data_IF_079505976603
#
_entry.id   IF_079505976603
#
_cell.length_a   1.000
_cell.length_b   1.000
_cell.length_c   1.000
_cell.angle_alpha   90.00
_cell.angle_beta   90.00
_cell.angle_gamma   90.00
#
_symmetry.space_group_name_H-M   'P 1'
#
loop_
_entity.id
_entity.type
_entity.pdbx_description
1 polymer ?
#
# COMPACT_ATOMS: atom_id res chain seq x y z
N UNK A 1 14.24 -11.61 -18.46
CA UNK A 1 12.94 -12.33 -18.51
C UNK A 1 13.14 -13.25 -17.69
N UNK A 2 12.98 -13.37 -15.98
CA UNK A 2 12.45 -14.03 -15.23
C UNK A 2 10.92 -14.03 -14.59
N UNK A 3 10.21 -14.81 -15.24
CA UNK A 3 9.17 -15.32 -14.56
C UNK A 3 9.15 -15.90 -13.59
N UNK A 4 8.76 -14.94 -12.36
CA UNK A 4 8.89 -15.46 -11.23
C UNK A 4 7.29 -15.77 -11.07
N UNK A 5 7.10 -17.18 -11.48
CA UNK A 5 5.85 -17.66 -11.83
C UNK A 5 5.19 -17.29 -10.00
N UNK A 6 4.11 -16.61 -9.74
CA UNK A 6 3.11 -16.69 -8.92
C UNK A 6 2.50 -18.10 -8.17
N UNK A 7 3.60 -18.95 -7.37
CA UNK A 7 3.42 -20.46 -7.15
C UNK A 7 3.21 -20.24 -5.77
N UNK A 8 2.33 -19.28 -5.49
CA UNK A 8 2.19 -19.35 -3.61
C UNK A 8 0.19 -19.01 -3.53
N UNK A 9 -0.40 -19.05 -4.31
CA UNK A 9 -2.05 -18.99 -4.06
C UNK A 9 -2.36 -19.58 -3.21
N UNK A 10 -1.60 -21.34 -3.05
CA UNK A 10 -2.16 -22.69 -2.43
C UNK A 10 -2.29 -22.39 -1.53
N UNK A 11 -1.07 -21.62 -0.70
CA UNK A 11 -1.22 -21.33 0.84
C UNK A 11 -1.90 -20.40 1.13
N UNK A 12 -2.90 -19.45 0.53
CA UNK A 12 -3.48 -18.33 1.07
C UNK A 12 -5.30 -18.51 0.81
N UNK A 13 -5.36 -18.26 1.96
CA UNK A 13 -7.49 -18.29 2.16
C UNK A 13 -7.50 -17.45 1.21
N UNK A 14 -7.52 -16.76 -0.48
CA UNK A 14 -8.02 -15.81 -0.99
C UNK A 14 -9.10 -15.64 -0.71
N UNK A 15 -10.04 -16.17 -0.64
CA UNK A 15 -11.73 -15.81 0.04
C UNK A 15 -11.82 -14.97 1.03
N UNK A 16 -10.98 -15.02 2.15
CA UNK A 16 -11.16 -14.42 3.30
C UNK A 16 -10.35 -13.14 2.88
N UNK A 17 -9.26 -13.32 2.36
CA UNK A 17 -8.83 -11.63 2.10
C UNK A 17 -9.65 -10.61 1.19
N UNK A 18 -10.52 -11.34 0.27
CA UNK A 18 -11.21 -10.50 -0.36
C UNK A 18 -12.92 -10.63 0.48
N UNK A 19 -13.47 -11.30 1.34
CA UNK A 19 -14.92 -11.07 1.86
C UNK A 19 -14.04 -10.18 3.02
N UNK A 20 -13.56 -10.89 4.20
CA UNK A 20 -13.00 -10.34 5.20
C UNK A 20 -13.39 -8.86 5.53
N UNK A 21 -12.48 -8.43 4.82
CA UNK A 21 -12.70 -6.29 4.74
C UNK A 21 -13.92 -6.53 4.40
N UNK A 22 -14.63 -6.54 3.09
CA UNK A 22 -15.94 -5.77 3.53
C UNK A 22 -16.98 -6.13 3.77
N UNK A 23 -16.80 -7.45 4.53
CA UNK A 23 -17.93 -7.55 5.55
C UNK A 23 -17.51 -6.78 6.52
N UNK A 24 -16.68 -6.68 7.40
CA UNK A 24 -16.66 -5.99 8.61
C UNK A 24 -16.65 -4.63 8.10
N UNK A 25 -16.42 -4.02 6.68
CA UNK A 25 -17.11 -2.56 6.47
C UNK A 25 -18.54 -2.47 6.47
N UNK A 26 -18.92 -3.36 6.08
CA UNK A 26 -20.47 -3.15 6.61
C UNK A 26 -20.89 -3.82 7.39
N UNK A 27 -21.05 -4.50 8.29
CA UNK A 27 -21.14 -4.57 9.61
C UNK A 27 -21.06 -3.38 10.31
N UNK A 28 -20.27 -2.03 9.78
CA UNK A 28 -19.87 -1.32 11.04
C UNK A 28 -18.53 -1.30 11.87
N UNK A 29 -17.85 -2.55 11.42
CA UNK A 29 -17.12 -3.38 12.67
C UNK A 29 -15.86 -2.94 12.72
N UNK A 30 -15.30 -1.26 12.72
CA UNK A 30 -14.24 -0.34 12.48
C UNK A 30 -12.91 -0.82 13.91
N UNK A 31 -13.47 -0.90 14.93
CA UNK A 31 -12.42 -0.55 15.93
C UNK A 31 -12.72 -2.14 17.14
N UNK A 32 -11.68 -2.30 17.60
CA UNK A 32 -11.78 -2.90 18.77
C UNK A 32 -11.11 -3.95 18.67
N UNK A 33 -11.28 -5.72 18.92
CA UNK A 33 -10.37 -6.62 18.84
C UNK A 33 -11.10 -7.66 17.45
N UNK A 34 -12.01 -7.50 17.16
CA UNK A 34 -12.52 -7.93 16.05
C UNK A 34 -12.73 -7.44 14.78
N UNK A 35 -12.29 -5.60 14.59
CA UNK A 35 -12.54 -5.24 14.20
C UNK A 35 -11.55 -4.65 13.15
N UNK A 36 -11.67 -4.17 12.46
CA UNK A 36 -11.20 -3.73 10.75
C UNK A 36 -9.67 -3.09 10.89
N UNK A 37 -9.36 -2.15 11.83
CA UNK A 37 -8.41 -1.92 12.45
C UNK A 37 -7.13 -2.82 12.33
N UNK A 38 -7.64 -3.47 13.57
CA UNK A 38 -6.76 -4.45 14.37
C UNK A 38 -6.32 -5.57 13.11
N UNK A 39 -7.50 -5.85 12.88
CA UNK A 39 -7.04 -7.23 11.93
C UNK A 39 -6.49 -7.27 10.57
N UNK A 40 -6.88 -6.06 9.85
CA UNK A 40 -6.62 -5.55 8.74
C UNK A 40 -5.77 -4.55 7.99
N UNK A 41 -6.20 -3.36 8.95
CA UNK A 41 -5.77 -1.96 8.23
C UNK A 41 -4.48 -1.70 8.99
N UNK A 42 -4.45 -1.79 9.82
CA UNK A 42 -2.96 -1.64 10.91
C UNK A 42 -2.31 -2.51 11.59
N UNK A 43 -2.60 -4.34 10.40
CA UNK A 43 -2.00 -5.28 10.95
C UNK A 43 -0.74 -5.93 9.83
N UNK A 44 0.06 -5.49 10.13
CA UNK A 44 1.25 -6.08 9.29
C UNK A 44 1.40 -7.42 8.69
N UNK A 45 0.98 -8.70 9.47
CA UNK A 45 1.14 -9.84 8.71
C UNK A 45 -0.05 -10.00 8.03
N UNK A 46 -1.42 -9.21 7.96
CA UNK A 46 -2.47 -9.46 7.21
C UNK A 46 -2.18 -8.59 5.65
N UNK A 47 -1.68 -7.55 5.99
CA UNK A 47 -1.02 -6.30 5.08
C UNK A 47 -0.36 -7.32 3.69
N UNK A 48 1.27 -7.96 4.61
CA UNK A 48 1.68 -9.00 4.29
C UNK A 48 1.65 -9.96 3.26
N UNK A 49 0.74 -11.04 4.08
CA UNK A 49 0.15 -12.36 3.40
C UNK A 49 -1.24 -11.63 2.17
N UNK A 50 -1.53 -10.45 2.12
CA UNK A 50 -2.60 -10.44 1.27
C UNK A 50 -1.85 -9.65 -0.02
N UNK A 51 -1.05 -9.14 -0.09
CA UNK A 51 0.32 -8.52 -0.85
C UNK A 51 0.84 -9.56 -1.54
N UNK A 52 1.10 -10.50 -0.87
CA UNK A 52 1.84 -11.85 -1.29
C UNK A 52 0.91 -12.80 -2.38
N UNK A 53 -0.22 -12.63 -1.89
CA UNK A 53 -1.45 -13.22 -2.52
C UNK A 53 -2.07 -12.90 -3.81
N UNK A 54 -2.48 -11.26 -3.65
CA UNK A 54 -2.92 -10.59 -4.69
C UNK A 54 -2.62 -9.42 -5.23
N UNK A 55 -2.79 -8.70 -6.01
CA UNK A 55 -1.94 -7.37 -6.70
C UNK A 55 -2.14 -6.43 -5.48
N UNK A 56 -1.32 -5.39 -5.57
CA UNK A 56 -1.68 -4.18 -4.52
C UNK A 56 -2.83 -3.85 -4.84
N UNK A 57 -3.20 -3.52 -5.76
CA UNK A 57 -4.78 -3.15 -6.24
C UNK A 57 -5.94 -3.41 -5.30
N UNK A 58 -5.62 -4.87 -5.10
CA UNK A 58 -6.72 -5.04 -4.30
C UNK A 58 -6.98 -4.90 -2.64
N UNK A 59 -5.41 -4.59 -2.25
CA UNK A 59 -4.88 -4.08 -0.71
C UNK A 59 -5.46 -3.08 -0.82
N UNK A 60 -4.88 -1.70 -1.41
CA UNK A 60 -5.23 -0.61 -1.72
C UNK A 60 -7.12 -0.11 -1.90
N UNK A 61 -8.01 -0.84 -2.61
CA UNK A 61 -9.61 -1.36 -2.68
C UNK A 61 -9.92 -1.07 -1.06
N UNK A 62 -9.22 -2.25 -0.40
CA UNK A 62 -9.98 -2.38 1.16
C UNK A 62 -9.87 -1.36 2.07
N UNK A 63 -8.80 -0.46 2.02
CA UNK A 63 -8.39 0.98 2.37
C UNK A 63 -9.18 2.33 1.61
N UNK A 64 -9.89 2.25 0.35
CA UNK A 64 -10.60 3.03 -0.15
C UNK A 64 -12.30 2.97 0.28
N UNK A 65 -12.17 2.00 0.31
CA UNK A 65 -13.76 0.95 0.91
C UNK A 65 -14.10 1.50 2.38
N UNK A 66 -12.99 1.08 3.29
CA UNK A 66 -13.15 1.81 4.40
C UNK A 66 -13.36 3.25 4.31
N UNK A 67 -12.38 4.33 3.68
CA UNK A 67 -12.99 5.20 3.58
C UNK A 67 -13.70 6.06 3.39
N UNK A 68 -14.92 5.00 2.25
CA UNK A 68 -16.00 5.64 2.15
C UNK A 68 -17.10 5.96 3.54
N UNK A 69 -16.77 4.68 3.82
CA UNK A 69 -17.74 4.37 4.84
C UNK A 69 -17.18 4.63 6.26
N UNK A 70 -16.49 5.07 6.72
CA UNK A 70 -16.03 6.04 7.96
C UNK A 70 -16.03 7.65 7.99
N UNK A 71 -16.79 7.62 8.76
CA UNK A 71 -17.43 8.79 9.55
C UNK A 71 -16.13 9.71 10.01
N UNK A 72 -15.44 9.18 10.76
CA UNK A 72 -14.67 10.23 11.52
C UNK A 72 -13.22 10.59 10.48
N UNK A 73 -13.13 12.07 10.98
CA UNK A 73 -11.84 12.27 10.25
C UNK A 73 -10.67 11.60 10.49
N UNK A 74 -10.26 11.67 11.96
CA UNK A 74 -8.90 11.52 12.24
C UNK A 74 -8.40 9.95 12.02
N UNK A 75 -9.28 9.02 12.08
CA UNK A 75 -9.27 7.06 11.63
C UNK A 75 -9.34 7.56 10.13
N UNK A 76 -9.99 8.71 9.56
CA UNK A 76 -10.20 8.45 8.01
C UNK A 76 -8.72 9.00 7.53
N UNK A 77 -8.11 9.96 8.08
CA UNK A 77 -6.55 9.97 7.98
C UNK A 77 -5.72 9.10 8.20
N UNK A 78 -6.11 8.52 9.12
CA UNK A 78 -4.74 7.24 9.69
C UNK A 78 -4.87 6.06 8.66
N UNK A 79 -5.80 5.85 7.87
CA UNK A 79 -5.90 5.18 6.81
C UNK A 79 -5.69 5.35 5.50
N UNK A 80 -5.93 6.48 5.28
CA UNK A 80 -5.60 7.39 3.81
C UNK A 80 -3.76 7.42 3.88
N UNK A 81 -2.86 7.87 5.06
CA UNK A 81 -1.80 7.87 5.04
C UNK A 81 -1.01 6.43 4.83
N UNK A 82 -1.61 5.13 5.71
CA UNK A 82 -1.29 3.84 5.49
C UNK A 82 -1.78 3.75 3.82
N UNK A 83 -2.65 3.91 3.15
CA UNK A 83 -2.91 3.90 1.82
C UNK A 83 -2.17 4.72 0.88
N UNK A 84 -1.95 5.63 1.14
CA UNK A 84 -0.85 6.27 0.33
C UNK A 84 0.85 6.13 0.30
N UNK A 85 1.13 5.68 1.89
CA UNK A 85 2.37 5.12 2.00
C UNK A 85 2.54 3.51 0.93
N UNK A 86 1.61 3.01 0.58
CA UNK A 86 1.37 1.62 0.12
C UNK A 86 1.47 1.89 -1.56
N UNK A 87 0.84 2.84 -1.49
CA UNK A 87 0.60 3.61 -3.55
C UNK A 87 1.97 4.31 -3.83
N UNK A 88 3.03 4.81 -3.10
CA UNK A 88 3.96 5.62 -3.12
C UNK A 88 5.24 4.45 -3.05
N UNK A 89 5.22 2.85 -2.87
CA UNK A 89 5.86 1.82 -2.48
C UNK A 89 5.46 1.07 -3.63
N UNK A 90 3.98 1.45 -4.40
CA UNK A 90 3.91 0.30 -5.34
C UNK A 90 4.66 -0.32 -6.19
N UNK A 91 4.77 -0.22 -7.01
CA UNK A 91 5.97 -0.48 -7.93
C UNK A 91 7.15 -1.08 -7.44
N UNK A 92 7.57 -1.15 -6.24
CA UNK A 92 8.31 -2.09 -5.87
C UNK A 92 7.30 -3.18 -4.83
N UNK A 93 6.49 -3.12 -4.16
CA UNK A 93 6.21 -3.94 -3.21
C UNK A 93 4.62 -4.75 -3.99
N UNK A 94 4.63 -4.22 -5.43
CA UNK A 94 3.81 -5.45 -6.61
C UNK A 94 5.08 -6.30 -7.02
N UNK A 95 6.34 -6.00 -7.08
CA UNK A 95 7.34 -7.43 -7.29
C UNK A 95 7.46 -7.94 -5.89
N UNK A 96 8.03 -7.13 -5.09
CA UNK A 96 9.09 -7.64 -3.63
C UNK A 96 8.19 -6.96 -2.22
N UNK A 97 6.72 -8.17 -2.19
CA UNK A 97 5.75 -8.02 -0.89
C UNK A 97 7.05 -8.00 0.81
N UNK A 98 8.41 -8.11 0.42
CA UNK A 98 9.21 -8.45 1.77
C UNK A 98 9.83 -6.85 1.86
N UNK A 99 9.73 -6.24 1.13
CA UNK A 99 9.83 -4.56 1.45
C UNK A 99 8.63 -3.71 1.98
N UNK A 100 7.59 -4.65 2.16
CA UNK A 100 6.48 -3.95 3.04
C UNK A 100 7.20 -3.61 4.35
N UNK A 101 8.05 -3.70 5.62
CA UNK A 101 8.56 -3.35 6.45
C UNK A 101 9.27 -1.80 6.06
N UNK A 102 9.81 -1.66 5.26
CA UNK A 102 10.97 -0.65 4.85
C UNK A 102 10.28 0.66 4.53
N UNK A 103 9.26 0.17 3.64
CA UNK A 103 8.66 0.91 2.34
C UNK A 103 7.32 2.19 3.73
N UNK A 104 6.89 1.22 4.41
CA UNK A 104 6.34 1.61 5.89
C UNK A 104 6.60 2.74 6.71
N UNK A 105 7.95 1.88 7.04
CA UNK A 105 8.95 2.50 8.35
C UNK A 105 9.37 3.76 7.35
N UNK A 106 9.96 4.16 6.43
CA UNK A 106 10.49 4.78 5.50
C UNK A 106 9.50 5.81 5.09
N UNK A 107 8.33 5.42 4.95
CA UNK A 107 7.53 6.97 4.48
C UNK A 107 6.53 7.33 6.31
N UNK A 108 6.16 6.60 6.98
CA UNK A 108 5.35 6.95 7.96
C UNK A 108 5.73 7.17 9.51
N UNK A 109 7.44 6.85 9.41
CA UNK A 109 8.17 7.36 10.93
C UNK A 109 8.04 8.84 11.00
N UNK A 110 7.71 9.61 10.33
CA UNK A 110 7.41 11.09 10.90
C UNK A 110 5.95 11.41 11.46
N UNK A 111 5.10 10.37 10.98
CA UNK A 111 3.66 10.44 11.81
C UNK A 111 3.60 9.50 12.86
N UNK A 112 4.41 8.99 13.21
CA UNK A 112 4.00 8.07 14.74
C UNK A 112 3.71 8.50 15.88
N UNK A 113 4.15 9.46 15.87
CA UNK A 113 4.52 10.48 17.30
C UNK A 113 2.47 10.64 17.45
N UNK A 114 2.10 11.18 16.33
CA UNK A 114 1.03 11.52 16.37
C UNK A 114 -0.29 10.32 16.42
N UNK A 115 0.28 9.20 15.80
CA UNK A 115 -0.66 8.48 15.64
C UNK A 115 -0.32 7.13 16.05
N UNK A 116 -1.26 6.65 17.08
CA UNK A 116 -1.19 5.41 17.96
C UNK A 116 -1.24 4.12 17.10
N UNK A 117 -2.12 3.97 16.13
CA UNK A 117 -2.27 2.96 15.32
C UNK A 117 -1.45 3.01 13.83
N UNK A 118 -0.99 3.87 13.57
CA UNK A 118 0.79 4.22 12.58
C UNK A 118 1.63 3.69 13.54
N UNK A 119 1.98 4.16 14.95
CA UNK A 119 3.16 3.38 15.78
C UNK A 119 2.70 2.43 16.11
N UNK A 120 2.14 1.57 16.27
CA UNK A 120 1.43 -0.16 16.49
C UNK A 120 1.83 -0.60 15.34
N UNK A 121 1.45 -0.71 13.76
CA UNK A 121 1.76 -0.88 13.09
C UNK A 121 3.39 -1.01 12.77
N UNK A 122 4.08 0.19 12.95
CA UNK A 122 5.81 0.44 12.45
C UNK A 122 6.23 -0.04 14.01
N UNK A 123 5.92 -0.54 14.73
CA UNK A 123 6.28 -1.62 15.57
C UNK A 123 6.29 -3.08 15.23
N UNK A 124 4.77 -3.49 14.64
CA UNK A 124 4.86 -4.93 14.17
C UNK A 124 5.90 -4.67 12.80
N UNK A 125 5.99 -3.64 11.93
CA UNK A 125 6.95 -3.68 11.04
C UNK A 125 9.03 -4.38 11.40
N UNK A 126 9.38 -3.46 12.17
CA UNK A 126 10.33 -3.41 13.12
C UNK A 126 10.48 -4.73 13.24
N UNK A 127 9.76 -5.95 13.87
CA UNK A 127 9.80 -6.97 14.64
C UNK A 127 10.07 -8.20 13.62
N UNK A 128 8.61 -7.58 12.35
CA UNK A 128 8.65 -8.86 11.40
C UNK A 128 10.23 -8.91 10.26
N UNK A 129 10.35 -7.23 9.93
CA UNK A 129 11.44 -6.89 9.36
C UNK A 129 12.36 -7.41 9.54
N UNK A 130 12.86 -7.74 10.81
CA UNK A 130 14.15 -8.12 11.53
C UNK A 130 13.83 -10.17 10.99
N UNK A 131 13.18 -10.21 11.00
CA UNK A 131 12.96 -11.81 10.91
C UNK A 131 12.81 -12.29 9.14
N UNK A 132 12.57 -11.05 8.31
CA UNK A 132 13.24 -10.89 6.74
C UNK A 132 14.06 -11.02 6.47
N UNK A 133 14.68 -10.37 7.48
CA UNK A 133 16.18 -9.63 7.09
C UNK A 133 16.36 -8.76 6.04
N UNK A 134 15.09 -7.59 6.58
CA UNK A 134 14.77 -6.44 5.65
C UNK A 134 16.03 -5.49 6.05
N UNK A 135 16.05 -4.37 5.40
CA UNK A 135 16.90 -3.27 5.99
C UNK A 135 15.67 -2.06 6.23
N UNK A 136 15.79 -2.02 7.61
CA UNK A 136 15.03 -1.55 8.41
C UNK A 136 15.47 0.45 8.27
N UNK A 137 14.96 0.98 8.04
CA UNK A 137 15.12 2.67 8.15
C UNK A 137 15.11 3.14 9.43
N UNK A 138 16.18 3.63 10.06
CA UNK A 138 15.90 4.29 11.12
C UNK A 138 15.59 5.29 11.19
N UNK A 139 15.63 6.61 10.34
CA UNK A 139 15.21 7.76 9.84
C UNK A 139 13.81 7.80 8.70
N UNK A 140 13.42 8.93 8.89
CA UNK A 140 12.20 9.07 7.88
C UNK A 140 13.22 9.65 6.47
N UNK A 141 13.28 8.92 5.19
CA UNK A 141 13.87 8.68 4.12
C UNK A 141 13.11 8.83 2.95
N UNK A 142 11.90 8.43 2.75
CA UNK A 142 10.98 8.65 1.94
C UNK A 142 9.86 9.75 1.91
N UNK A 143 9.68 9.64 0.63
CA UNK A 143 8.21 10.97 0.81
C UNK A 143 7.16 10.38 1.23
N UNK A 144 7.02 11.45 2.31
CA UNK A 144 5.74 11.12 2.96
C UNK A 144 4.57 11.26 2.40
N UNK A 145 3.83 10.56 3.05
CA UNK A 145 1.87 9.98 2.19
C UNK A 145 1.28 11.49 2.91
N UNK A 146 0.43 11.36 2.01
CA UNK A 146 -0.44 12.69 2.01
C UNK A 146 -0.12 14.14 1.32
N UNK A 147 1.34 14.44 0.83
CA UNK A 147 1.81 15.26 0.44
C UNK A 147 1.24 14.98 -1.18
N UNK A 148 2.14 16.38 -1.88
CA UNK A 148 1.52 16.24 -3.18
C UNK A 148 1.56 14.84 -4.01
N UNK A 149 2.49 14.40 -3.99
CA UNK A 149 3.01 13.36 -4.86
C UNK A 149 2.25 12.19 -4.51
N UNK A 150 1.20 12.15 -5.49
CA UNK A 150 0.41 10.45 -4.93
C UNK A 150 0.56 9.48 -5.78
N UNK A 151 1.87 9.51 -6.88
CA UNK A 151 2.32 8.10 -7.15
C UNK A 151 3.28 8.61 -7.96
N UNK A 152 3.93 7.32 -7.96
CA UNK A 152 5.13 7.11 -9.10
C UNK A 152 5.35 6.71 -9.80
N UNK A 153 5.19 6.90 -11.25
CA UNK A 153 4.82 6.10 -12.47
C UNK A 153 6.29 5.20 -13.03
N UNK A 154 6.84 3.95 -12.51
CA UNK A 154 7.86 3.19 -12.43
C UNK A 154 8.09 2.27 -13.71
N UNK A 155 8.32 2.15 -14.77
CA UNK A 155 8.29 1.16 -15.85
C UNK A 155 9.09 1.90 -17.55
N UNK A 156 9.50 2.85 -16.85
CA UNK A 156 11.00 3.18 -18.13
C UNK A 156 12.54 3.20 -17.55
N UNK A 157 12.90 2.25 -18.46
CA UNK A 157 14.14 1.77 -18.13
C UNK A 157 15.51 2.91 -18.46
N UNK A 158 14.96 3.78 -19.48
CA UNK A 158 16.10 4.82 -19.87
C UNK A 158 15.38 6.20 -19.20
N UNK A 159 15.80 7.39 -19.30
CA UNK A 159 15.59 8.82 -19.36
C UNK A 159 14.22 8.93 -20.24
N UNK A 160 13.21 9.79 -19.69
CA UNK A 160 11.97 9.96 -20.39
C UNK A 160 12.24 11.52 -21.47
N UNK A 161 11.85 11.27 -22.46
CA UNK A 161 12.01 12.56 -23.52
C UNK A 161 11.62 12.98 -23.32
N UNK A 162 9.76 12.64 -23.24
CA UNK A 162 8.28 13.45 -23.41
C UNK A 162 7.61 12.80 -23.00
N UNK A 163 7.03 13.53 -22.41
CA UNK A 163 5.06 13.44 -21.95
C UNK A 163 4.15 13.81 -22.06
N UNK A 164 2.71 13.89 -22.41
CA UNK A 164 1.82 14.40 -22.58
C UNK A 164 0.70 13.31 -21.78
N UNK A 165 -0.56 14.48 -21.32
CA UNK A 165 -1.69 14.09 -20.80
C UNK A 165 -2.69 14.32 -21.55
N UNK A 166 -3.58 13.49 -21.52
CA UNK A 166 -4.59 12.92 -22.64
C UNK A 166 -5.74 14.42 -22.44
N UNK A 167 -6.85 14.89 -23.33
CA UNK A 167 -7.79 16.22 -22.72
C UNK A 167 -8.42 15.60 -21.68
N UNK A 168 -8.78 14.42 -21.63
CA UNK A 168 -9.78 13.97 -20.53
C UNK A 168 -9.29 14.01 -19.20
N UNK A 169 -7.47 14.33 -19.24
CA UNK A 169 -6.70 14.18 -18.11
C UNK A 169 -6.71 12.71 -17.37
N UNK A 170 -7.48 11.82 -18.29
CA UNK A 170 -7.57 10.10 -18.01
C UNK A 170 -5.84 9.74 -17.90
N UNK A 171 -5.35 9.94 -19.07
CA UNK A 171 -3.95 8.81 -19.51
C UNK A 171 -2.80 10.16 -19.36
N UNK A 172 -1.80 9.64 -19.07
CA UNK A 172 -0.79 9.84 -19.44
C UNK A 172 0.12 9.21 -20.69
N UNK A 173 0.52 9.89 -21.28
CA UNK A 173 1.56 8.91 -22.53
C UNK A 173 2.97 9.36 -22.89
N UNK A 174 3.89 8.45 -21.71
CA UNK A 174 5.26 8.96 -21.72
C UNK A 174 6.33 8.03 -23.29
N UNK A 175 7.47 8.41 -22.80
CA UNK A 175 8.26 8.37 -24.43
C UNK A 175 9.70 8.14 -23.43
N UNK A 176 10.41 7.05 -24.07
CA UNK A 176 11.68 6.73 -23.62
C UNK A 176 11.97 6.36 -25.05
N UNK A 177 12.53 4.75 -24.87
CA UNK A 177 13.09 3.47 -26.24
C UNK A 177 11.19 2.93 -26.03
N UNK A 178 10.62 2.93 -25.46
CA UNK A 178 9.46 2.86 -25.91
C UNK A 178 8.42 3.71 -25.38
N UNK A 179 6.81 3.63 -25.36
CA UNK A 179 5.55 4.73 -25.48
C UNK A 179 5.02 3.30 -24.33
N UNK A 180 4.61 4.27 -23.20
CA UNK A 180 4.21 3.72 -21.76
C UNK A 180 2.62 4.69 -22.00
N UNK A 181 1.48 4.12 -21.96
CA UNK A 181 0.21 4.67 -21.39
C UNK A 181 0.18 4.79 -19.81
N UNK A 182 -0.17 5.40 -18.79
CA UNK A 182 -0.35 5.38 -17.70
C UNK A 182 -1.56 5.92 -17.49
N UNK A 183 -2.68 5.01 -16.83
CA UNK A 183 -3.96 5.36 -16.29
C UNK A 183 -3.96 6.22 -14.88
N UNK A 184 -4.39 7.54 -14.69
CA UNK A 184 -4.04 8.56 -13.62
C UNK A 184 -5.03 8.56 -13.02
N UNK A 185 -6.52 7.79 -13.47
CA UNK A 185 -7.99 7.64 -12.80
C UNK A 185 -8.03 6.88 -11.75
N UNK A 186 -6.78 5.80 -11.62
CA UNK A 186 -6.83 3.98 -11.26
C UNK A 186 -5.85 4.16 -9.88
#
# INVERSE_FOLDING_TARGET
>A
MHNISKHHSDRYNLRKFGELPYQLVRCGQFLGKWGLYENVMFNYQWLYAKMSACPLQAVLFDFEDSCEHLTDKDHRREITLVADSLRLGGAILDQYPDMLAPQLIGRLLSESDNNKNIKSLLGQCDEEGLVQNALIPTYHCMHTPGGPLKYSLEGHPFAIFAFRLTPDFRYIVSVSNKFITWDVAT
#
